data_IF_699000239497
#
_entry.id   IF_699000239497
#
_cell.length_a   1.000
_cell.length_b   1.000
_cell.length_c   1.000
_cell.angle_alpha   90.00
_cell.angle_beta   90.00
_cell.angle_gamma   90.00
#
_symmetry.space_group_name_H-M   'P 1'
#
loop_
_entity.id
_entity.type
_entity.pdbx_description
1 polymer ?
#
# COMPACT_ATOMS: atom_id res chain seq x y z
N UNK A 1 -18.90 -8.66 -24.79
CA UNK A 1 -19.01 -9.64 -23.77
C UNK A 1 -19.14 -8.68 -22.37
N UNK A 2 -20.37 -9.03 -21.14
CA UNK A 2 -20.18 -8.56 -20.67
C UNK A 2 -19.95 -9.14 -19.30
N UNK A 3 -19.36 -8.53 -19.03
CA UNK A 3 -18.24 -9.35 -17.14
C UNK A 3 -19.35 -9.06 -16.43
N UNK A 4 -19.93 -10.26 -15.97
CA UNK A 4 -20.65 -10.03 -14.90
C UNK A 4 -19.80 -10.28 -13.24
N UNK A 5 -19.96 -9.22 -12.26
CA UNK A 5 -19.13 -9.25 -11.63
C UNK A 5 -19.87 -10.11 -10.41
N UNK A 6 -19.14 -11.14 -9.67
CA UNK A 6 -19.83 -11.38 -8.52
C UNK A 6 -20.40 -10.14 -7.72
N UNK A 7 -21.64 -10.93 -7.03
CA UNK A 7 -22.21 -10.22 -6.39
C UNK A 7 -21.82 -10.39 -4.96
N UNK A 8 -21.81 -9.46 -4.31
CA UNK A 8 -20.97 -9.04 -2.77
C UNK A 8 -22.19 -8.35 -1.96
N UNK A 9 -22.43 -8.60 -0.61
CA UNK A 9 -23.11 -7.38 -0.03
C UNK A 9 -22.57 -6.48 0.16
N UNK A 10 -23.60 -5.30 -0.06
CA UNK A 10 -22.70 -4.43 0.14
C UNK A 10 -21.67 -3.55 1.23
N UNK A 11 -22.50 -4.16 2.77
CA UNK A 11 -21.25 -3.84 3.91
C UNK A 11 -20.18 -4.50 3.62
N UNK A 12 -20.14 -5.80 3.06
CA UNK A 12 -19.07 -6.67 3.00
C UNK A 12 -17.94 -5.57 1.69
N UNK A 13 -18.75 -5.02 0.65
CA UNK A 13 -18.16 -4.04 -0.25
C UNK A 13 -17.17 -3.13 0.62
N UNK A 14 -18.56 -2.18 1.16
CA UNK A 14 -17.76 -1.41 1.96
C UNK A 14 -16.37 -1.37 3.38
N UNK A 15 -16.71 -2.30 3.67
CA UNK A 15 -15.14 -2.71 4.83
C UNK A 15 -14.03 -3.10 3.66
N UNK A 16 -14.07 -3.80 2.53
CA UNK A 16 -13.10 -4.12 2.04
C UNK A 16 -12.35 -2.35 1.50
N UNK A 17 -13.85 -2.05 0.68
CA UNK A 17 -12.63 -0.48 0.83
C UNK A 17 -12.66 0.08 2.10
N UNK A 18 -12.92 0.33 2.88
CA UNK A 18 -12.67 1.03 4.10
C UNK A 18 -11.14 0.25 4.34
N UNK A 19 -11.12 -0.66 4.50
CA UNK A 19 -10.13 -1.49 5.58
C UNK A 19 -8.42 -1.11 4.17
N UNK A 20 -8.66 -1.13 2.77
CA UNK A 20 -7.90 -0.81 1.64
C UNK A 20 -7.63 0.75 1.55
N UNK A 21 -8.66 1.79 1.97
CA UNK A 21 -8.30 3.13 2.23
C UNK A 21 -7.46 3.38 3.37
N UNK A 22 -7.94 2.57 4.64
CA UNK A 22 -6.69 2.73 5.61
C UNK A 22 -5.38 2.31 5.61
N UNK A 23 -4.93 0.80 4.61
CA UNK A 23 -4.02 0.17 4.29
C UNK A 23 -3.34 1.02 3.63
N UNK A 24 -3.58 1.89 2.22
CA UNK A 24 -3.27 2.77 1.79
C UNK A 24 -2.25 4.00 2.67
N UNK A 25 -3.24 4.78 3.08
CA UNK A 25 -2.77 6.02 4.02
C UNK A 25 -1.66 5.34 5.22
N UNK A 26 -1.39 4.65 5.84
CA UNK A 26 -0.62 3.80 6.16
C UNK A 26 0.46 3.15 5.54
N UNK A 27 -0.04 2.72 4.31
CA UNK A 27 1.22 2.56 3.41
C UNK A 27 2.04 3.67 3.16
N UNK A 28 1.74 4.61 2.41
CA UNK A 28 2.11 6.24 2.10
C UNK A 28 3.26 6.51 3.43
N UNK A 29 2.50 6.51 4.70
CA UNK A 29 3.56 6.95 5.93
C UNK A 29 4.31 6.37 5.88
N UNK A 30 4.40 4.83 6.16
CA UNK A 30 5.09 3.51 6.07
C UNK A 30 6.63 3.86 5.49
N UNK A 31 6.16 3.75 4.00
CA UNK A 31 7.28 4.17 2.79
C UNK A 31 8.06 5.51 3.10
N UNK A 32 7.21 6.87 3.63
CA UNK A 32 8.19 8.12 3.91
C UNK A 32 8.88 7.87 4.87
N UNK A 33 8.73 7.03 5.71
CA UNK A 33 9.50 7.10 7.05
C UNK A 33 10.62 5.87 6.91
N UNK A 34 10.46 5.14 5.89
CA UNK A 34 11.35 3.71 5.48
C UNK A 34 12.72 4.44 5.09
N UNK A 35 12.15 5.54 3.76
CA UNK A 35 12.80 5.96 2.97
C UNK A 35 14.06 7.14 3.97
N UNK A 36 13.52 7.79 4.44
CA UNK A 36 13.78 8.71 5.38
C UNK A 36 15.01 8.03 6.14
N UNK A 37 14.90 7.06 7.00
CA UNK A 37 15.49 6.46 7.54
C UNK A 37 16.71 5.83 7.10
N UNK A 38 16.21 4.92 5.89
CA UNK A 38 17.03 4.40 4.89
C UNK A 38 18.45 5.42 4.70
N UNK A 39 17.72 6.88 3.90
CA UNK A 39 18.96 7.84 4.03
C UNK A 39 19.83 8.06 4.67
N UNK A 40 19.42 8.16 5.84
CA UNK A 40 19.90 8.83 7.67
C UNK A 40 21.03 7.26 7.88
N UNK A 41 20.41 6.11 8.06
CA UNK A 41 21.17 5.41 8.59
C UNK A 41 21.46 3.86 8.22
N UNK A 42 21.10 4.38 6.39
CA UNK A 42 20.93 2.54 5.89
C UNK A 42 22.27 2.64 4.59
N UNK A 43 22.25 1.42 3.46
CA UNK A 43 23.31 1.88 2.46
C UNK A 43 22.13 2.14 1.36
N UNK A 44 22.37 2.18 0.40
CA UNK A 44 21.85 2.05 -0.94
C UNK A 44 20.54 0.83 -1.41
N UNK A 45 21.02 -0.18 -0.84
CA UNK A 45 20.51 -1.47 -1.16
C UNK A 45 19.27 -0.98 0.07
N UNK A 46 19.22 -0.55 1.04
CA UNK A 46 18.00 -0.47 2.15
C UNK A 46 16.97 0.73 1.20
N UNK A 47 17.67 1.69 0.87
CA UNK A 47 16.50 2.97 -0.02
C UNK A 47 15.69 2.43 -1.57
N UNK A 48 16.60 1.13 -2.32
CA UNK A 48 16.34 0.39 -3.73
C UNK A 48 15.24 -0.31 -3.05
N UNK A 49 15.55 -1.26 -1.97
CA UNK A 49 14.72 -2.21 -1.84
C UNK A 49 12.81 -2.05 -1.01
N UNK A 50 13.34 -0.83 0.30
CA UNK A 50 12.13 -0.22 0.64
C UNK A 50 11.52 1.03 -0.23
N UNK A 51 11.81 1.11 -1.64
CA UNK A 51 11.30 1.99 -2.34
C UNK A 51 10.35 0.91 -3.55
N UNK A 52 11.21 0.00 -3.85
CA UNK A 52 10.09 -0.74 -4.44
C UNK A 52 9.03 -1.93 -3.37
N UNK A 53 9.01 -2.04 -2.16
CA UNK A 53 8.50 -2.34 -1.51
C UNK A 53 7.11 -1.47 -1.25
N UNK A 54 7.55 -0.42 -0.67
CA UNK A 54 6.47 0.22 -0.08
C UNK A 54 5.66 0.88 -1.52
N UNK A 55 6.35 1.13 -2.62
CA UNK A 55 5.60 1.24 -4.16
C UNK A 55 4.59 -0.04 -4.13
N UNK A 56 4.59 -0.91 -4.39
CA UNK A 56 4.01 -2.36 -4.49
C UNK A 56 3.01 -2.09 -3.20
N UNK A 57 2.49 -1.78 -2.11
CA UNK A 57 1.55 -1.34 -1.42
C UNK A 57 1.01 0.00 -1.65
N UNK A 58 1.32 0.81 -2.28
CA UNK A 58 0.45 1.68 -2.65
C UNK A 58 -0.23 1.76 -4.53
N UNK A 59 0.20 1.25 -5.21
CA UNK A 59 0.35 0.74 -6.61
C UNK A 59 -0.57 -0.36 -6.62
#
# INVERSE_FOLDING_TARGET
MKINARYYPKLEEKINVITHAIGLLMSVSALTLLVVFASMKGTVWHIVSFSVYGASLVI
#
